data_IF_586217812006
#
_entry.id   IF_586217812006
#
_cell.length_a   1.000
_cell.length_b   1.000
_cell.length_c   1.000
_cell.angle_alpha   90.00
_cell.angle_beta   90.00
_cell.angle_gamma   90.00
#
_symmetry.space_group_name_H-M   'P 1'
#
loop_
_entity.id
_entity.type
_entity.pdbx_description
1 polymer ?
#
# COMPACT_ATOMS: atom_id res chain seq x y z
N UNK A 1 -8.65 24.83 8.09
CA UNK A 1 -7.96 25.36 7.14
C UNK A 1 -7.26 24.08 5.87
N UNK A 2 -7.45 24.01 5.17
CA UNK A 2 -6.50 23.49 3.63
C UNK A 2 -6.01 24.34 2.90
N UNK A 3 -4.55 23.76 2.24
CA UNK A 3 -3.86 23.69 1.00
C UNK A 3 -3.28 22.52 0.04
N UNK A 4 -5.03 22.92 -0.68
CA UNK A 4 -4.22 21.94 -2.10
C UNK A 4 -3.29 21.90 -2.56
N UNK A 5 -2.63 20.36 -2.68
CA UNK A 5 -1.65 20.20 -3.75
C UNK A 5 -0.78 21.21 -4.14
N UNK A 6 0.19 21.15 -2.62
CA UNK A 6 0.92 22.06 -2.53
C UNK A 6 2.09 22.30 -3.30
N UNK A 7 2.97 22.94 -3.91
CA UNK A 7 4.06 22.56 -4.98
C UNK A 7 5.16 23.84 -4.07
N UNK A 8 6.03 23.74 -5.10
CA UNK A 8 7.36 24.74 -4.96
C UNK A 8 7.06 25.48 -5.88
N UNK A 9 7.25 26.86 -5.24
CA UNK A 9 7.13 28.14 -6.42
C UNK A 9 8.40 29.05 -6.26
N UNK A 10 8.97 30.29 -7.46
CA UNK A 10 9.64 30.80 -7.04
C UNK A 10 9.54 32.40 -7.43
N UNK A 11 8.86 33.06 -6.25
CA UNK A 11 8.22 34.71 -6.01
C UNK A 11 9.39 35.60 -6.59
N UNK A 12 8.90 36.26 -7.53
CA UNK A 12 9.60 37.61 -7.80
C UNK A 12 10.16 38.22 -6.92
N UNK A 13 10.01 38.69 -5.66
CA UNK A 13 10.01 39.23 -4.87
C UNK A 13 10.49 38.25 -3.60
N UNK A 14 11.54 37.61 -3.03
CA UNK A 14 11.30 36.62 -1.59
C UNK A 14 11.33 38.06 -0.77
N UNK A 15 10.30 37.24 0.17
CA UNK A 15 9.65 37.56 0.96
C UNK A 15 10.70 37.55 2.34
N UNK A 16 10.76 36.35 2.43
CA UNK A 16 11.87 35.30 3.03
C UNK A 16 13.68 35.11 3.14
N UNK A 17 13.92 36.61 1.81
CA UNK A 17 15.03 35.50 1.40
C UNK A 17 15.31 34.38 0.25
N UNK A 18 16.57 34.49 -0.81
CA UNK A 18 16.65 33.26 -1.68
C UNK A 18 17.64 32.24 -1.36
N UNK A 19 17.55 32.33 -0.33
CA UNK A 19 17.58 31.20 0.77
C UNK A 19 16.63 29.91 0.50
N UNK A 20 15.34 31.04 1.34
CA UNK A 20 14.36 30.12 1.67
C UNK A 20 13.32 29.38 0.73
N UNK A 21 12.75 28.14 0.75
CA UNK A 21 12.24 27.38 -0.70
C UNK A 21 10.54 27.76 -0.16
N UNK A 22 10.41 28.33 -1.00
CA UNK A 22 8.71 28.89 -1.57
C UNK A 22 7.47 28.00 -2.10
N UNK A 23 6.23 27.74 -0.52
CA UNK A 23 5.36 27.07 -1.32
C UNK A 23 4.27 27.69 -1.15
N UNK A 24 3.15 26.82 -2.70
CA UNK A 24 2.16 27.30 -2.62
C UNK A 24 0.53 26.41 -3.04
N UNK A 25 -0.26 26.45 -2.66
CA UNK A 25 -1.04 25.49 -3.16
C UNK A 25 -2.09 25.78 -4.13
N UNK A 26 -2.51 25.27 -5.17
CA UNK A 26 -2.87 25.22 -6.11
C UNK A 26 -3.90 26.16 -6.45
N UNK A 27 -4.53 26.95 -5.58
CA UNK A 27 -5.39 28.02 -5.37
C UNK A 27 -4.41 29.18 -5.21
N UNK A 28 -3.51 29.18 -5.04
CA UNK A 28 -1.98 29.97 -5.52
C UNK A 28 -1.64 30.67 -3.71
N UNK A 29 -2.29 30.31 -2.98
CA UNK A 29 -2.10 30.30 -1.03
C UNK A 29 -0.70 30.14 -0.66
N UNK A 30 0.04 31.31 -0.09
CA UNK A 30 1.56 31.24 0.08
C UNK A 30 1.05 29.92 1.29
N UNK A 31 1.95 29.37 1.98
CA UNK A 31 2.54 28.64 3.00
C UNK A 31 2.81 29.27 4.12
N UNK A 32 3.69 29.81 3.75
CA UNK A 32 4.40 30.89 5.22
C UNK A 32 3.25 31.75 5.31
N UNK A 33 2.11 32.78 4.63
CA UNK A 33 1.59 33.65 4.82
C UNK A 33 0.40 32.90 5.43
N UNK A 34 -0.04 31.77 5.28
CA UNK A 34 -0.99 30.58 5.97
C UNK A 34 -0.97 29.95 7.21
N UNK A 35 0.12 30.29 7.48
CA UNK A 35 0.72 29.21 8.83
C UNK A 35 -0.44 29.74 10.17
N UNK A 36 -0.31 31.00 10.16
CA UNK A 36 -1.70 31.23 11.14
C UNK A 36 -2.72 30.88 11.45
N UNK A 37 -3.35 30.31 10.20
CA UNK A 37 -4.41 30.39 9.76
C UNK A 37 -5.09 28.39 10.21
N UNK A 38 -3.97 27.91 10.58
CA UNK A 38 -4.12 26.48 11.32
C UNK A 38 -4.13 26.91 12.50
N UNK A 39 -5.13 26.85 12.80
CA UNK A 39 -5.58 26.79 14.02
C UNK A 39 -6.17 25.46 14.95
N UNK A 40 -6.14 24.59 14.67
CA UNK A 40 -6.14 23.18 15.44
C UNK A 40 -5.43 22.73 15.58
N UNK A 41 -5.23 21.76 17.11
CA UNK A 41 -3.78 21.21 17.68
C UNK A 41 -3.03 20.35 16.32
N UNK A 42 -3.17 19.71 15.77
CA UNK A 42 -2.21 18.75 14.49
C UNK A 42 -2.76 19.26 13.34
N UNK A 43 -1.61 19.14 12.51
CA UNK A 43 -1.49 19.42 10.82
C UNK A 43 -0.83 18.69 10.57
N UNK A 44 -1.68 18.25 9.27
CA UNK A 44 -1.23 16.69 8.22
C UNK A 44 -1.03 17.23 7.44
N UNK A 45 -0.08 16.58 6.58
CA UNK A 45 0.65 16.26 5.19
C UNK A 45 -0.58 15.06 4.73
N UNK A 46 -1.34 15.21 3.65
CA UNK A 46 -2.33 14.47 3.32
C UNK A 46 -1.63 14.05 1.87
N UNK A 47 -1.75 12.80 1.52
CA UNK A 47 -1.75 12.67 -0.20
C UNK A 47 -2.96 12.90 -0.80
N UNK A 48 -2.89 13.88 -2.21
CA UNK A 48 -4.10 14.69 -2.56
C UNK A 48 -5.13 13.82 -2.80
N UNK A 49 -4.49 12.34 -3.44
CA UNK A 49 -5.73 11.49 -4.49
C UNK A 49 -6.46 11.14 -2.85
N UNK A 50 -5.74 10.25 -2.22
CA UNK A 50 -6.74 9.52 -1.07
C UNK A 50 -6.95 9.76 0.27
N UNK A 51 -5.76 10.86 0.81
CA UNK A 51 -5.89 11.53 2.09
C UNK A 51 -5.36 11.18 3.14
N UNK A 52 -4.48 9.73 2.24
CA UNK A 52 -3.83 9.42 2.95
C UNK A 52 -2.42 10.20 4.12
N UNK A 53 -2.50 10.08 5.77
CA UNK A 53 -1.56 11.09 6.13
C UNK A 53 -0.24 10.42 6.14
N UNK A 54 1.10 11.41 5.56
CA UNK A 54 2.07 11.54 5.43
C UNK A 54 2.95 12.19 6.58
N UNK A 55 2.24 12.71 6.92
CA UNK A 55 3.18 13.71 8.14
C UNK A 55 2.19 13.97 9.50
N UNK A 56 2.90 14.01 10.42
CA UNK A 56 1.91 15.08 11.32
C UNK A 56 2.73 15.93 12.40
N UNK A 57 2.37 17.09 12.80
CA UNK A 57 3.16 18.06 13.69
C UNK A 57 2.05 18.76 14.55
N UNK A 58 2.40 19.29 15.45
CA UNK A 58 1.53 20.54 16.09
C UNK A 58 1.92 21.83 15.53
N UNK A 59 3.25 22.03 14.73
CA UNK A 59 3.66 23.33 14.14
C UNK A 59 3.38 22.88 13.02
N UNK A 60 2.68 23.93 12.02
CA UNK A 60 2.37 24.28 10.71
C UNK A 60 3.99 24.25 10.00
N UNK A 61 4.73 24.73 10.48
CA UNK A 61 5.86 25.49 10.22
C UNK A 61 7.25 24.23 9.92
N UNK A 62 7.00 23.34 11.06
CA UNK A 62 7.49 22.29 10.62
C UNK A 62 7.39 21.09 9.68
N UNK A 63 6.49 21.10 8.99
CA UNK A 63 5.80 20.48 7.78
C UNK A 63 6.93 20.91 6.41
N UNK A 64 6.67 19.61 5.53
CA UNK A 64 7.22 20.05 4.39
C UNK A 64 6.18 19.64 3.35
N UNK A 65 5.52 20.09 2.93
CA UNK A 65 4.34 19.99 2.21
C UNK A 65 4.25 19.78 0.48
N UNK A 66 5.74 19.70 -0.06
CA UNK A 66 5.49 19.59 -1.14
C UNK A 66 4.75 18.47 -2.00
N UNK A 67 4.58 18.21 -2.59
CA UNK A 67 3.48 17.22 -3.20
C UNK A 67 2.28 16.99 -2.55
N UNK A 68 1.98 16.96 -1.47
CA UNK A 68 1.03 16.76 -0.19
C UNK A 68 -0.02 18.22 -0.55
N UNK A 69 -1.42 17.85 0.37
CA UNK A 69 -2.28 19.13 0.57
C UNK A 69 -2.20 19.02 2.44
N UNK A 70 -2.47 20.18 2.55
CA UNK A 70 -2.07 20.60 4.21
C UNK A 70 -3.18 20.68 4.86
N UNK A 71 -3.68 20.02 5.74
CA UNK A 71 -5.02 20.63 6.81
C UNK A 71 -4.54 20.30 8.21
N UNK A 72 -5.91 20.82 8.97
CA UNK A 72 -5.62 20.63 10.42
C UNK A 72 -6.84 20.12 10.70
N UNK A 73 -6.27 19.58 12.29
CA UNK A 73 -7.78 18.50 13.05
C UNK A 73 -7.12 18.81 14.63
N UNK A 74 -8.39 18.95 15.43
CA UNK A 74 -7.93 18.69 16.83
C UNK A 74 -7.90 17.44 17.45
N UNK A 75 -8.31 16.23 16.74
CA UNK A 75 -8.36 14.58 16.98
C UNK A 75 -7.80 13.63 16.20
N UNK A 76 -6.76 12.91 17.24
CA UNK A 76 -6.31 11.62 16.26
C UNK A 76 -6.50 10.92 16.94
N UNK A 77 -7.34 9.59 16.28
CA UNK A 77 -7.63 8.29 16.78
C UNK A 77 -6.41 7.64 17.24
N UNK A 78 -6.33 7.04 18.77
CA UNK A 78 -5.30 6.01 19.37
C UNK A 78 -4.78 5.34 18.18
N UNK A 79 -3.45 5.27 18.42
CA UNK A 79 -2.29 4.45 17.26
C UNK A 79 -2.33 5.15 15.90
N UNK A 80 -3.15 6.39 15.76
CA UNK A 80 -2.58 7.50 14.50
C UNK A 80 -1.47 7.75 14.24
N UNK A 81 -0.48 6.97 13.07
CA UNK A 81 0.45 7.41 12.53
C UNK A 81 0.83 7.74 11.20
N UNK A 82 1.70 7.35 11.04
CA UNK A 82 2.12 7.92 9.57
C UNK A 82 2.73 6.66 8.73
N UNK A 83 2.02 5.67 8.91
CA UNK A 83 2.41 3.93 8.13
C UNK A 83 1.90 3.85 7.25
N UNK A 84 0.50 4.90 6.46
CA UNK A 84 -0.22 4.77 4.96
C UNK A 84 -1.29 3.97 5.49
N UNK A 85 -0.93 3.86 6.98
CA UNK A 85 -2.85 3.28 7.53
C UNK A 85 -4.02 3.86 7.76
N UNK A 86 -3.73 5.31 8.08
CA UNK A 86 -4.50 6.42 7.82
C UNK A 86 -4.71 7.57 7.01
N UNK A 87 -6.03 8.17 7.08
CA UNK A 87 -6.42 8.86 6.15
C UNK A 87 -7.10 9.73 6.71
N UNK A 88 -6.87 11.02 6.33
CA UNK A 88 -8.13 11.91 6.68
C UNK A 88 -9.02 12.72 5.52
N UNK A 89 -10.28 12.66 5.42
CA UNK A 89 -10.97 12.83 4.49
C UNK A 89 -12.37 12.98 4.93
N UNK A 90 -12.96 14.66 4.52
CA UNK A 90 -14.15 15.71 5.04
C UNK A 90 -13.90 15.80 6.13
N UNK A 91 -12.94 16.24 7.05
CA UNK A 91 -12.72 16.35 8.52
C UNK A 91 -12.33 15.52 9.28
N UNK A 92 -12.32 14.66 9.03
CA UNK A 92 -12.22 12.92 9.78
C UNK A 92 -11.08 12.28 9.62
N UNK A 93 -10.70 11.99 10.58
CA UNK A 93 -9.28 10.89 10.55
C UNK A 93 -10.21 9.56 11.18
N UNK A 94 -9.57 8.81 10.11
CA UNK A 94 -9.77 7.01 9.97
C UNK A 94 -9.12 6.30 9.62
N UNK A 95 -8.99 5.42 9.46
CA UNK A 95 -8.25 4.02 8.71
C UNK A 95 -8.99 3.94 7.30
N UNK A 96 -7.28 3.87 6.45
CA UNK A 96 -7.54 3.66 5.35
C UNK A 96 -8.51 1.83 5.05
N UNK A 97 -9.49 2.23 4.62
CA UNK A 97 -10.30 1.21 3.92
C UNK A 97 -9.24 -0.02 3.47
N UNK A 98 -9.51 -1.29 3.82
CA UNK A 98 -8.45 -2.43 3.00
C UNK A 98 -9.40 -2.74 2.18
N UNK A 99 -9.05 -3.09 0.99
CA UNK A 99 -10.04 -3.91 0.19
C UNK A 99 -9.18 -5.37 -0.04
N UNK A 100 -10.02 -6.16 0.55
CA UNK A 100 -9.75 -7.13 1.33
C UNK A 100 -9.93 -8.41 -0.40
N UNK A 101 -10.35 -8.03 -1.15
CA UNK A 101 -10.58 -8.66 -2.28
C UNK A 101 -9.60 -8.76 -3.08
N UNK A 102 -8.99 -7.38 -3.55
CA UNK A 102 -7.43 -7.45 -4.04
C UNK A 102 -6.39 -7.58 -3.19
N UNK A 103 -6.79 -7.98 -1.48
CA UNK A 103 -5.63 -8.63 -0.90
C UNK A 103 -5.58 -9.95 -1.02
N UNK A 104 -7.07 -10.51 -1.23
CA UNK A 104 -7.29 -12.25 -1.36
C UNK A 104 -6.82 -12.41 -2.78
N UNK A 105 -6.55 -11.84 -3.70
CA UNK A 105 -6.23 -11.95 -5.27
C UNK A 105 -4.73 -11.93 -5.31
N UNK A 106 -4.27 -11.02 -4.51
CA UNK A 106 -2.64 -10.65 -3.71
C UNK A 106 -1.99 -11.76 -3.83
N UNK A 107 -2.60 -12.68 -2.37
CA UNK A 107 -2.16 -13.94 -1.88
C UNK A 107 -2.58 -14.96 -3.05
N UNK A 108 -3.49 -15.21 -3.59
CA UNK A 108 -3.68 -16.08 -4.47
C UNK A 108 -2.60 -15.86 -5.57
N UNK A 109 -1.97 -14.62 -6.44
CA UNK A 109 -1.23 -14.33 -6.75
C UNK A 109 0.84 -14.96 -6.33
N UNK A 110 0.68 -14.47 -5.07
CA UNK A 110 1.72 -14.96 -4.44
C UNK A 110 1.59 -16.91 -4.68
N UNK A 111 0.75 -16.77 -4.03
CA UNK A 111 1.05 -18.57 -3.88
C UNK A 111 0.93 -19.83 -5.45
N UNK A 112 0.39 -18.73 -6.56
CA UNK A 112 0.63 -19.57 -7.91
C UNK A 112 2.16 -18.67 -8.52
N UNK A 113 3.03 -18.09 -7.87
CA UNK A 113 4.36 -17.68 -8.30
C UNK A 113 5.07 -18.76 -7.26
N UNK A 114 4.79 -19.01 -6.19
CA UNK A 114 6.09 -19.81 -5.33
C UNK A 114 5.60 -21.17 -5.91
N UNK A 115 4.37 -21.88 -6.26
CA UNK A 115 4.39 -22.98 -7.12
C UNK A 115 4.77 -22.84 -8.41
N UNK A 116 4.87 -22.03 -9.30
CA UNK A 116 5.14 -22.41 -10.41
C UNK A 116 6.48 -21.91 -10.39
N UNK A 117 7.60 -21.32 -9.42
CA UNK A 117 9.52 -21.57 -8.97
C UNK A 117 9.72 -22.55 -8.69
N UNK A 118 8.72 -23.47 -7.46
CA UNK A 118 8.64 -24.92 -7.13
C UNK A 118 8.80 -25.66 -7.98
N UNK A 119 8.00 -25.78 -9.37
CA UNK A 119 7.56 -26.28 -10.16
C UNK A 119 8.59 -26.33 -11.51
N UNK A 120 9.49 -25.40 -11.79
CA UNK A 120 10.18 -24.37 -13.12
C UNK A 120 11.30 -25.86 -13.40
N UNK A 121 12.17 -26.52 -12.70
CA UNK A 121 13.03 -27.57 -13.34
C UNK A 121 12.34 -28.67 -12.99
N UNK A 122 11.47 -29.32 -12.60
CA UNK A 122 10.45 -30.56 -13.35
C UNK A 122 9.71 -30.15 -14.26
N UNK A 123 9.37 -29.06 -14.46
CA UNK A 123 8.62 -28.79 -16.59
C UNK A 123 10.00 -28.78 -17.41
N UNK A 124 11.19 -28.02 -16.84
CA UNK A 124 12.38 -28.63 -17.62
C UNK A 124 12.57 -29.75 -17.81
N UNK A 125 12.53 -30.47 -16.67
CA UNK A 125 13.22 -32.23 -16.61
C UNK A 125 12.07 -32.78 -17.60
N UNK A 126 11.07 -32.79 -17.69
CA UNK A 126 10.08 -33.30 -18.41
C UNK A 126 9.70 -32.83 -19.78
N UNK A 127 10.34 -31.61 -20.30
CA UNK A 127 10.46 -31.15 -21.32
C UNK A 127 11.39 -31.91 -22.32
N UNK A 128 12.69 -32.07 -21.59
CA UNK A 128 13.82 -32.62 -21.92
C UNK A 128 14.11 -34.24 -21.81
N UNK A 129 12.53 -34.72 -21.12
CA UNK A 129 12.36 -36.17 -21.15
C UNK A 129 13.53 -36.82 -19.82
N UNK A 130 13.85 -36.31 -18.96
CA UNK A 130 14.89 -36.63 -18.13
C UNK A 130 14.25 -36.48 -16.50
N UNK A 131 13.09 -35.93 -16.78
CA UNK A 131 12.17 -36.52 -15.25
C UNK A 131 11.95 -37.67 -14.73
N UNK A 132 12.55 -37.66 -12.99
CA UNK A 132 12.27 -39.11 -12.43
C UNK A 132 10.82 -39.39 -12.49
N UNK A 133 10.04 -40.49 -12.42
CA UNK A 133 8.71 -40.83 -11.82
C UNK A 133 7.94 -40.11 -10.67
N UNK A 134 9.43 -40.01 -9.20
CA UNK A 134 9.04 -39.67 -8.16
C UNK A 134 8.78 -38.17 -8.67
N UNK A 135 9.34 -37.07 -9.36
CA UNK A 135 9.32 -35.95 -9.73
C UNK A 135 7.94 -35.69 -10.10
N UNK A 136 8.07 -36.10 -11.42
CA UNK A 136 6.82 -36.28 -12.26
C UNK A 136 5.54 -36.53 -11.31
N UNK A 137 5.74 -37.37 -10.44
CA UNK A 137 4.34 -37.46 -9.31
C UNK A 137 4.44 -36.29 -8.85
N UNK A 138 5.28 -35.59 -8.19
CA UNK A 138 5.25 -34.66 -7.11
C UNK A 138 4.70 -33.64 -8.55
N UNK A 139 5.04 -33.05 -9.60
CA UNK A 139 4.82 -32.10 -10.52
C UNK A 139 3.20 -32.48 -11.17
N UNK A 140 2.60 -33.37 -10.87
CA UNK A 140 1.18 -33.33 -11.04
C UNK A 140 0.15 -32.91 -9.56
N UNK A 141 0.86 -33.19 -8.38
CA UNK A 141 0.48 -32.76 -7.36
C UNK A 141 0.17 -31.34 -7.14
N UNK A 142 1.18 -30.65 -7.60
CA UNK A 142 1.69 -29.42 -7.47
C UNK A 142 0.64 -28.57 -9.03
N UNK A 143 1.38 -29.36 -10.14
CA UNK A 143 0.14 -28.99 -11.08
C UNK A 143 -1.68 -28.76 -10.72
N UNK A 144 -2.00 -29.50 -10.01
CA UNK A 144 -3.47 -29.88 -9.57
C UNK A 144 -3.38 -28.80 -8.47
N UNK A 145 -2.71 -28.81 -7.81
CA UNK A 145 -3.05 -27.23 -6.51
C UNK A 145 -3.03 -25.95 -7.23
N UNK A 146 -1.90 -25.68 -8.42
CA UNK A 146 -2.01 -24.50 -8.98
C UNK A 146 -3.44 -24.33 -9.97
N UNK A 147 -3.98 -25.34 -10.86
CA UNK A 147 -5.33 -25.17 -11.03
C UNK A 147 -6.22 -24.97 -9.76
N UNK A 148 -6.19 -25.89 -8.92
CA UNK A 148 -7.45 -25.30 -7.98
C UNK A 148 -7.17 -23.78 -7.33
N UNK A 149 -6.06 -23.03 -7.16
CA UNK A 149 -5.49 -22.03 -7.00
C UNK A 149 -6.74 -20.55 -8.06
N UNK A 150 -6.34 -21.29 -9.18
CA UNK A 150 -6.58 -20.79 -10.43
C UNK A 150 -8.26 -20.71 -10.15
N UNK A 151 -8.80 -21.58 -10.28
CA UNK A 151 -10.58 -21.52 -10.20
C UNK A 151 -10.85 -21.04 -8.68
N UNK A 152 -10.37 -20.95 -8.08
CA UNK A 152 -10.55 -20.35 -6.52
C UNK A 152 -11.66 -19.19 -6.19
N UNK A 153 -13.15 -19.47 -6.55
CA UNK A 153 -13.70 -18.28 -6.57
C UNK A 153 -13.51 -16.75 -5.18
N UNK A 154 -12.84 -16.12 -5.73
CA UNK A 154 -12.88 -14.94 -4.24
C UNK A 154 -13.87 -13.65 -4.38
N UNK A 155 -14.64 -13.72 -5.54
CA UNK A 155 -15.62 -12.55 -5.57
C UNK A 155 -16.43 -12.14 -4.85
N UNK A 156 -16.88 -13.23 -3.21
CA UNK A 156 -17.91 -12.62 -2.15
C UNK A 156 -16.61 -12.36 -2.08
N UNK A 157 -15.33 -11.83 -1.03
CA UNK A 157 -14.31 -11.56 -0.34
C UNK A 157 -14.50 -9.99 -0.30
N UNK A 158 -15.53 -9.73 0.51
CA UNK A 158 -15.96 -7.73 0.57
C UNK A 158 -15.28 -7.64 1.92
N UNK A 159 -15.16 -8.21 3.04
CA UNK A 159 -14.47 -7.47 4.60
C UNK A 159 -13.38 -8.75 4.88
N UNK A 160 -13.18 -8.24 6.38
CA UNK A 160 -12.00 -9.46 6.68
C UNK A 160 -12.23 -11.16 7.27
N UNK A 161 -14.01 -11.03 7.03
CA UNK A 161 -14.37 -12.22 8.11
C UNK A 161 -15.00 -13.01 6.57
N UNK A 162 -14.84 -12.59 5.32
CA UNK A 162 -14.95 -13.03 4.33
C UNK A 162 -13.43 -13.67 4.07
N UNK A 163 -12.28 -12.85 3.97
CA UNK A 163 -10.97 -13.20 3.97
C UNK A 163 -10.55 -14.20 4.16
N UNK A 164 -10.83 -14.29 6.15
CA UNK A 164 -10.43 -15.11 7.08
C UNK A 164 -10.63 -16.39 6.73
N UNK A 165 -12.28 -16.39 6.11
CA UNK A 165 -13.38 -18.07 5.75
C UNK A 165 -12.69 -18.20 4.33
N UNK A 166 -11.69 -17.96 3.50
CA UNK A 166 -11.26 -18.24 2.25
C UNK A 166 -10.74 -19.75 2.85
N UNK A 167 -11.22 -20.57 1.86
CA UNK A 167 -10.86 -21.99 1.94
C UNK A 167 -9.46 -22.29 1.28
N UNK A 168 -8.11 -21.93 1.56
CA UNK A 168 -7.05 -22.28 0.02
C UNK A 168 -6.99 -23.34 -0.25
N UNK A 169 -6.47 -24.25 -0.76
CA UNK A 169 -5.99 -25.52 -1.56
C UNK A 169 -4.57 -25.52 -0.34
N UNK A 170 -4.41 -26.92 -0.54
CA UNK A 170 -3.86 -27.44 0.68
C UNK A 170 -2.29 -27.45 -0.43
N UNK A 171 -1.39 -27.04 0.14
CA UNK A 171 0.17 -26.66 -0.52
C UNK A 171 0.66 -28.03 -0.61
N UNK A 172 1.34 -28.79 -2.00
CA UNK A 172 1.73 -30.17 -1.59
C UNK A 172 2.85 -29.88 -0.65
N UNK A 173 3.26 -31.28 -0.08
CA UNK A 173 4.69 -31.06 0.41
C UNK A 173 6.14 -30.94 -0.85
N UNK A 174 6.93 -30.37 -0.98
CA UNK A 174 8.20 -30.39 -1.37
C UNK A 174 8.64 -32.00 -0.86
N UNK A 175 9.17 -32.79 -1.94
CA UNK A 175 10.12 -33.75 -2.17
C UNK A 175 11.28 -33.27 -0.90
N UNK A 176 11.60 -34.11 0.07
CA UNK A 176 12.88 -33.79 0.67
C UNK A 176 14.31 -34.26 -0.19
N UNK A 177 14.64 -32.80 -0.61
CA UNK A 177 16.03 -32.97 -1.16
C UNK A 177 16.73 -34.20 -0.52
N UNK A 178 17.39 -35.60 -0.67
CA UNK A 178 18.34 -36.13 -0.85
C UNK A 178 19.67 -35.37 -0.39
N UNK A 179 20.37 -34.47 0.32
CA UNK A 179 21.60 -34.69 0.15
C UNK A 179 22.49 -35.60 -0.15
N UNK A 180 23.29 -35.64 -1.30
CA UNK A 180 24.04 -36.55 -1.50
C UNK A 180 25.61 -36.45 -0.45
#
# INVERSE_FOLDING_TARGET
MELKNVSRYYPETPKYGNGVQYFRSEDGLDFYDSLDKFTKKYKLCIEPATGVICSISEETSRLYPVGFSVVDTDELPDGCDISGKWRFVDGVVSPVPVDYHKKAESQRQNLLDDANDTTTDWRTELSLGIISDEDKACLVKWMTYIKALKVLDLSDVKDEAGFKAIKWPDKPEKPLTKQE
#
